data_IF_118943831789
#
_entry.id   IF_118943831789
#
_cell.length_a   1.000
_cell.length_b   1.000
_cell.length_c   1.000
_cell.angle_alpha   90.00
_cell.angle_beta   90.00
_cell.angle_gamma   90.00
#
_symmetry.space_group_name_H-M   'P 1'
#
loop_
_entity.id
_entity.type
_entity.pdbx_description
1 polymer ?
#
# COMPACT_ATOMS: atom_id res chain seq x y z
N UNK A 1 7.31 -39.38 36.76
CA UNK A 1 6.24 -38.66 37.48
C UNK A 1 7.01 -38.01 39.09
N UNK A 2 6.86 -36.72 38.97
CA UNK A 2 7.27 -35.62 39.52
C UNK A 2 6.00 -36.07 40.70
N UNK A 3 6.46 -36.47 41.73
CA UNK A 3 4.98 -36.46 43.01
C UNK A 3 5.20 -34.98 43.58
N UNK A 4 4.29 -34.10 43.27
CA UNK A 4 3.80 -32.95 43.81
C UNK A 4 2.75 -33.69 44.80
N UNK A 5 3.11 -32.98 46.18
CA UNK A 5 2.46 -33.05 47.45
C UNK A 5 1.18 -32.59 47.46
N UNK A 6 -0.31 -33.16 47.63
CA UNK A 6 -1.07 -32.62 47.61
C UNK A 6 -1.71 -31.79 48.31
N UNK A 7 -0.88 -31.53 49.56
CA UNK A 7 -1.12 -30.10 50.84
C UNK A 7 -0.20 -29.04 50.37
N UNK A 8 0.58 -28.81 49.53
CA UNK A 8 2.02 -27.81 49.13
C UNK A 8 1.37 -27.19 47.80
N UNK A 9 0.27 -27.26 47.07
CA UNK A 9 -0.33 -26.55 46.53
C UNK A 9 -0.79 -24.80 46.97
N UNK A 10 0.37 -24.06 46.81
CA UNK A 10 0.68 -22.93 46.60
C UNK A 10 -0.06 -22.07 45.26
N UNK A 11 -0.98 -21.34 45.54
CA UNK A 11 -1.59 -21.01 44.82
C UNK A 11 -0.97 -20.75 43.15
N UNK A 12 -1.55 -20.82 42.65
CA UNK A 12 -0.72 -20.36 41.18
C UNK A 12 -1.87 -18.92 40.66
N UNK A 13 -1.19 -18.06 41.43
CA UNK A 13 -1.80 -16.65 41.19
C UNK A 13 -1.45 -16.32 39.43
N UNK A 14 -2.35 -16.76 38.70
CA UNK A 14 -1.98 -15.89 37.54
C UNK A 14 -2.02 -14.59 37.61
N UNK A 15 -0.28 -13.75 37.63
CA UNK A 15 0.32 -12.56 37.81
C UNK A 15 0.05 -11.99 36.43
N UNK A 16 -0.20 -12.25 35.52
CA UNK A 16 -0.58 -11.96 34.09
C UNK A 16 -0.90 -12.59 32.55
N UNK A 17 -2.17 -12.17 31.73
CA UNK A 17 -2.35 -13.34 30.61
C UNK A 17 -1.30 -12.77 30.11
N UNK A 18 -1.28 -13.77 28.81
CA UNK A 18 -0.06 -13.47 27.56
C UNK A 18 -0.98 -12.18 26.81
N UNK A 19 -1.93 -12.14 27.11
CA UNK A 19 -2.64 -10.68 26.56
C UNK A 19 -2.82 -9.45 26.95
N UNK A 20 -2.49 -9.31 27.91
CA UNK A 20 -2.16 -7.80 29.19
C UNK A 20 -1.04 -8.15 28.86
N UNK A 21 0.07 -9.31 28.86
CA UNK A 21 1.95 -8.86 28.29
C UNK A 21 1.85 -8.49 27.18
N UNK A 22 1.07 -8.67 26.22
CA UNK A 22 1.18 -7.66 24.82
C UNK A 22 0.61 -6.55 24.74
N UNK A 23 -0.59 -5.81 25.17
CA UNK A 23 -1.57 -4.61 25.52
C UNK A 23 -0.28 -3.84 26.18
N UNK A 24 0.64 -3.97 26.99
CA UNK A 24 1.63 -3.47 28.03
C UNK A 24 2.48 -3.00 27.12
N UNK A 25 3.39 -3.91 26.62
CA UNK A 25 4.31 -3.97 25.83
C UNK A 25 4.25 -3.21 24.43
N UNK A 26 2.53 -3.39 24.29
CA UNK A 26 2.64 -2.55 23.12
C UNK A 26 2.27 -1.07 23.46
N UNK A 27 2.15 -0.47 24.60
CA UNK A 27 1.55 0.68 25.25
C UNK A 27 3.37 1.39 25.59
N UNK A 28 3.72 0.37 26.07
CA UNK A 28 5.19 0.65 26.26
C UNK A 28 6.02 1.25 25.03
N UNK A 29 5.78 0.82 23.76
CA UNK A 29 6.09 0.77 22.44
C UNK A 29 5.81 1.95 21.67
N UNK A 30 4.22 2.51 22.30
CA UNK A 30 4.14 3.66 21.80
C UNK A 30 4.92 5.22 22.60
N UNK A 31 6.03 4.88 23.31
CA UNK A 31 6.24 5.87 23.91
C UNK A 31 4.91 7.21 24.13
N UNK A 32 5.44 8.52 24.27
CA UNK A 32 4.69 9.56 24.18
C UNK A 32 3.80 9.53 23.25
N UNK A 33 2.24 9.47 23.45
CA UNK A 33 1.07 9.55 22.95
C UNK A 33 1.27 11.05 22.24
N UNK A 34 1.19 11.59 21.10
CA UNK A 34 0.62 12.49 20.29
C UNK A 34 -1.07 12.72 20.24
N UNK A 35 -1.64 11.42 20.22
CA UNK A 35 -2.92 12.04 20.35
C UNK A 35 -3.88 10.67 21.23
N UNK A 36 -4.32 11.36 22.47
CA UNK A 36 -5.04 10.10 22.85
C UNK A 36 -6.31 9.99 23.23
N UNK A 37 -6.94 10.59 22.03
CA UNK A 37 -8.55 10.63 21.90
C UNK A 37 -8.40 9.84 20.41
N UNK A 38 -9.52 9.33 19.84
CA UNK A 38 -9.98 8.77 18.58
C UNK A 38 -10.40 9.86 17.70
N UNK A 39 -10.51 10.10 16.59
CA UNK A 39 -11.30 10.65 15.27
C UNK A 39 -12.29 10.42 15.47
N UNK A 40 -13.13 11.52 15.52
CA UNK A 40 -14.78 11.81 15.67
C UNK A 40 -15.46 11.32 14.20
N UNK A 41 -14.22 11.95 13.31
CA UNK A 41 -14.91 11.92 11.66
C UNK A 41 -13.51 11.71 10.82
N UNK A 42 -14.23 12.12 9.51
CA UNK A 42 -12.53 11.60 8.49
C UNK A 42 -12.31 13.01 8.16
N UNK A 43 -11.94 14.03 8.62
CA UNK A 43 -11.36 15.37 8.38
C UNK A 43 -10.14 15.35 9.22
N UNK A 44 -10.63 14.98 10.70
CA UNK A 44 -9.87 14.24 11.94
C UNK A 44 -8.98 13.08 12.03
N UNK A 45 -9.74 12.28 11.50
CA UNK A 45 -8.73 11.48 11.08
C UNK A 45 -7.65 12.06 9.74
N UNK A 46 -7.70 12.40 8.97
CA UNK A 46 -6.95 12.78 7.51
C UNK A 46 -6.25 14.00 8.41
N UNK A 47 -6.58 14.85 9.43
CA UNK A 47 -5.63 15.72 10.04
C UNK A 47 -4.26 14.66 11.01
N UNK A 48 -5.30 14.05 11.65
CA UNK A 48 -4.53 13.10 12.93
C UNK A 48 -3.36 12.64 12.23
N UNK A 49 -4.11 11.93 10.86
CA UNK A 49 -2.97 10.75 9.81
C UNK A 49 -1.59 12.16 9.43
N UNK A 50 -2.18 13.03 8.91
CA UNK A 50 -1.17 14.16 8.53
C UNK A 50 -0.12 14.51 9.04
N UNK A 51 -0.48 14.80 10.39
CA UNK A 51 0.48 15.50 11.28
C UNK A 51 1.24 14.39 11.83
N UNK A 52 0.85 13.14 12.32
CA UNK A 52 2.22 12.20 12.51
C UNK A 52 3.22 12.00 11.43
N UNK A 53 2.48 11.79 10.17
CA UNK A 53 3.44 11.50 9.18
C UNK A 53 3.90 12.97 8.48
N UNK A 54 3.78 14.37 8.94
CA UNK A 54 5.14 15.11 9.02
C UNK A 54 5.94 14.80 10.33
N UNK A 55 5.43 14.57 11.40
CA UNK A 55 6.58 14.29 12.92
C UNK A 55 7.09 12.62 12.31
N UNK A 56 6.68 11.64 11.58
CA UNK A 56 7.93 11.35 11.04
C UNK A 56 9.00 11.12 10.03
N UNK A 57 8.44 12.37 9.23
CA UNK A 57 9.22 12.88 8.04
C UNK A 57 10.09 13.78 9.05
N UNK A 58 10.16 14.65 9.43
CA UNK A 58 11.23 15.57 10.09
C UNK A 58 11.91 15.03 11.57
N UNK A 59 11.20 13.39 12.29
CA UNK A 59 12.64 12.57 13.04
C UNK A 59 13.08 12.17 12.22
N UNK A 60 14.98 12.39 13.01
CA UNK A 60 16.13 12.15 12.46
C UNK A 60 15.94 10.46 13.19
N UNK A 61 16.32 9.10 11.43
CA UNK A 61 16.34 8.22 11.86
C UNK A 61 17.61 7.51 12.21
N UNK A 62 17.74 7.62 13.80
CA UNK A 62 18.91 6.91 14.55
C UNK A 62 19.36 5.41 14.66
N UNK A 63 17.93 4.66 13.63
CA UNK A 63 18.10 3.71 13.89
C UNK A 63 18.31 2.84 15.34
N UNK A 64 17.66 3.37 16.29
CA UNK A 64 17.41 3.15 17.44
C UNK A 64 16.33 2.15 17.95
N UNK A 65 16.24 0.78 18.28
CA UNK A 65 15.61 -0.38 18.74
C UNK A 65 14.27 0.91 19.23
N UNK A 66 12.86 1.45 19.49
CA UNK A 66 12.48 1.93 20.19
C UNK A 66 12.24 3.57 20.15
N UNK A 67 13.47 4.02 19.17
CA UNK A 67 13.25 5.58 18.99
C UNK A 67 11.32 6.07 18.53
N UNK A 68 11.83 7.79 18.65
CA UNK A 68 11.15 8.07 18.39
C UNK A 68 10.03 7.58 17.06
N UNK A 69 10.95 7.92 15.99
CA UNK A 69 10.69 7.42 14.47
C UNK A 69 10.10 6.05 15.10
N UNK A 70 9.87 4.96 15.47
CA UNK A 70 9.34 4.04 15.45
C UNK A 70 7.79 3.82 16.27
N UNK A 71 8.24 4.60 17.30
CA UNK A 71 6.76 5.30 18.35
C UNK A 71 6.22 6.18 17.59
N UNK A 72 6.53 6.71 16.45
CA UNK A 72 4.99 7.93 15.79
C UNK A 72 4.98 6.39 14.44
N UNK A 73 5.81 6.19 14.28
CA UNK A 73 5.22 5.06 13.02
C UNK A 73 3.52 4.12 13.58
N UNK A 74 4.34 3.61 14.88
CA UNK A 74 3.14 2.84 15.30
C UNK A 74 1.71 3.63 15.62
N UNK A 75 1.75 5.04 16.00
CA UNK A 75 0.56 5.69 16.15
C UNK A 75 0.15 6.05 15.08
N UNK A 76 0.80 6.24 14.40
CA UNK A 76 0.73 6.00 13.01
C UNK A 76 -0.36 5.23 12.49
N UNK A 77 -0.33 3.68 12.35
CA UNK A 77 -0.70 2.22 12.49
C UNK A 77 -1.60 2.14 13.17
N UNK A 78 -1.70 2.68 14.61
CA UNK A 78 -3.03 2.53 15.02
C UNK A 78 -4.06 3.64 14.91
N UNK A 79 -4.25 5.18 14.37
CA UNK A 79 -4.94 5.41 13.47
C UNK A 79 -5.43 5.53 12.61
N UNK A 80 -4.78 4.39 11.61
CA UNK A 80 -4.92 3.90 10.09
C UNK A 80 -5.47 2.58 10.18
N UNK A 81 -5.59 2.41 11.55
CA UNK A 81 -6.29 0.51 11.61
C UNK A 81 -7.57 0.70 11.66
N UNK A 82 -8.17 2.12 12.03
CA UNK A 82 -9.63 2.72 12.45
C UNK A 82 -10.12 2.66 11.14
N UNK A 83 -9.64 2.88 9.61
CA UNK A 83 -9.84 2.48 8.39
C UNK A 83 -8.84 1.78 7.67
N UNK A 84 -9.18 0.59 6.93
CA UNK A 84 -8.27 -0.42 6.42
C UNK A 84 -8.02 -0.02 5.27
N UNK A 85 -8.83 0.58 4.64
CA UNK A 85 -8.45 2.03 3.23
C UNK A 85 -7.16 2.85 3.57
N UNK A 86 -6.80 3.44 4.76
CA UNK A 86 -5.97 4.49 5.15
C UNK A 86 -4.35 3.70 5.48
N UNK A 87 -4.88 2.02 6.01
CA UNK A 87 -3.54 1.46 6.60
C UNK A 87 -3.15 1.03 4.67
N UNK A 88 -3.99 0.48 3.33
CA UNK A 88 -3.55 0.51 2.29
C UNK A 88 -2.56 1.85 1.56
N UNK A 89 -3.23 2.43 2.15
CA UNK A 89 -2.42 3.96 1.79
C UNK A 89 -1.52 4.73 2.25
N UNK A 90 -0.78 3.89 3.62
CA UNK A 90 0.11 4.34 4.29
C UNK A 90 1.34 4.84 3.24
N UNK A 91 1.72 4.34 3.13
CA UNK A 91 3.05 4.73 1.28
C UNK A 91 3.01 6.08 1.01
N UNK A 92 1.52 6.46 0.77
CA UNK A 92 1.29 7.53 0.41
C UNK A 92 1.36 8.64 1.21
N UNK A 93 0.13 8.65 2.32
CA UNK A 93 0.59 9.62 3.16
C UNK A 93 2.09 10.28 3.75
N UNK A 94 2.74 9.03 4.10
CA UNK A 94 4.05 9.23 4.58
C UNK A 94 5.13 10.09 2.97
N UNK A 95 4.86 9.62 2.37
CA UNK A 95 5.71 9.83 1.19
C UNK A 95 5.35 11.50 0.47
N UNK A 96 3.92 11.64 1.16
CA UNK A 96 3.13 13.20 1.09
C UNK A 96 4.01 14.29 1.67
N UNK A 97 3.97 13.79 3.15
CA UNK A 97 4.65 14.45 4.35
C UNK A 97 6.40 14.47 3.64
N UNK A 98 7.15 13.65 3.11
CA UNK A 98 8.23 13.37 3.07
C UNK A 98 8.87 14.42 1.79
N UNK A 99 7.62 14.70 0.93
CA UNK A 99 7.97 15.24 -0.50
C UNK A 99 7.36 17.32 -0.19
N UNK A 100 7.05 16.78 0.96
CA UNK A 100 6.31 18.63 1.81
C UNK A 100 4.93 19.05 0.53
N UNK A 101 4.43 18.69 -0.19
CA UNK A 101 3.23 18.77 -1.33
C UNK A 101 2.65 17.89 -1.91
N UNK A 102 1.19 17.88 -2.41
CA UNK A 102 0.47 16.66 -2.68
C UNK A 102 1.10 16.69 -3.88
N UNK A 103 0.73 14.97 -4.45
CA UNK A 103 1.99 14.63 -5.54
C UNK A 103 0.75 13.68 -5.99
N UNK A 104 1.15 13.66 -6.88
CA UNK A 104 0.49 12.52 -7.89
C UNK A 104 1.66 11.16 -8.62
N UNK A 105 0.95 9.77 -7.67
CA UNK A 105 2.39 8.71 -7.78
C UNK A 105 2.97 8.64 -9.45
N UNK A 106 1.55 8.88 -10.28
CA UNK A 106 2.20 8.51 -12.05
C UNK A 106 2.94 9.63 -12.37
N UNK A 107 2.39 11.11 -11.81
CA UNK A 107 3.39 12.28 -12.76
C UNK A 107 4.68 12.64 -11.80
N UNK A 108 4.81 11.72 -10.68
CA UNK A 108 5.95 12.11 -9.93
C UNK A 108 7.22 11.29 -10.70
N UNK A 109 8.13 11.66 -11.13
CA UNK A 109 9.54 11.36 -10.91
C UNK A 109 10.23 10.55 -10.36
N UNK A 110 10.01 10.77 -8.91
CA UNK A 110 10.61 10.38 -7.70
C UNK A 110 10.87 8.89 -8.00
N UNK A 111 11.72 7.93 -8.18
CA UNK A 111 11.73 6.45 -8.26
C UNK A 111 11.36 5.99 -7.22
N UNK A 112 11.46 6.89 -5.81
CA UNK A 112 11.20 6.02 -4.86
C UNK A 112 9.13 5.98 -4.78
N UNK A 113 8.75 7.20 -5.03
CA UNK A 113 7.30 7.70 -5.29
C UNK A 113 6.51 5.82 -6.30
N UNK A 114 7.33 5.79 -7.78
CA UNK A 114 7.03 5.27 -8.05
C UNK A 114 6.89 3.53 -8.12
N UNK A 115 8.05 3.42 -7.07
CA UNK A 115 8.50 1.78 -6.93
C UNK A 115 7.25 1.86 -5.53
N UNK A 116 6.88 2.46 -4.97
CA UNK A 116 6.18 1.88 -3.46
C UNK A 116 4.66 1.74 -3.23
N UNK A 117 3.96 1.06 -4.53
CA UNK A 117 2.56 0.83 -4.55
C UNK A 117 1.89 1.65 -3.93
N UNK A 118 1.98 3.28 -4.30
CA UNK A 118 1.57 4.28 -3.49
C UNK A 118 0.14 4.76 -4.10
N UNK A 119 -0.80 4.59 -3.46
CA UNK A 119 -2.22 4.98 -3.63
C UNK A 119 -2.61 6.16 -3.47
N UNK A 120 -3.01 6.99 -3.43
CA UNK A 120 -3.67 8.41 -3.71
C UNK A 120 -4.84 8.31 -2.61
N UNK A 121 -4.71 8.80 -1.47
CA UNK A 121 -6.47 8.86 -0.68
C UNK A 121 -7.20 9.89 -1.12
N UNK A 122 -8.30 9.63 -1.48
CA UNK A 122 -9.66 10.60 -1.28
C UNK A 122 -10.25 11.21 -0.13
N UNK A 123 -10.56 11.82 -0.18
CA UNK A 123 -11.39 12.59 1.41
C UNK A 123 -12.35 11.20 1.93
N UNK A 124 -13.03 10.90 0.85
CA UNK A 124 -14.19 10.04 1.36
C UNK A 124 -13.69 8.56 1.28
N UNK A 125 -12.46 7.97 0.89
CA UNK A 125 -12.03 6.82 1.65
C UNK A 125 -11.63 7.21 2.99
N UNK A 126 -11.27 8.19 4.03
CA UNK A 126 -10.97 7.96 5.35
C UNK A 126 -12.57 8.21 6.33
N UNK A 127 -13.74 7.85 5.66
CA UNK A 127 -14.47 7.45 5.80
C UNK A 127 -14.17 6.39 7.63
N UNK A 128 -15.02 6.68 7.97
CA UNK A 128 -14.92 5.93 9.61
C UNK A 128 -16.11 5.02 9.34
N UNK A 129 -17.11 5.36 8.82
CA UNK A 129 -17.98 4.44 8.05
C UNK A 129 -18.10 3.94 6.93
N UNK A 130 -17.83 2.44 6.93
CA UNK A 130 -18.19 1.62 5.51
C UNK A 130 -19.56 2.27 4.77
N UNK A 131 -20.75 2.72 5.33
CA UNK A 131 -21.61 3.17 4.77
C UNK A 131 -21.62 4.46 4.48
N UNK A 132 -21.03 5.37 5.27
CA UNK A 132 -20.32 6.68 4.99
C UNK A 132 -19.78 6.49 2.96
N UNK A 133 -19.34 5.47 2.55
CA UNK A 133 -18.41 5.80 1.57
C UNK A 133 -19.49 5.36 0.35
N UNK A 134 -19.87 6.65 0.09
CA UNK A 134 -20.46 6.85 -0.97
C UNK A 134 -20.38 7.63 -1.79
N UNK A 135 -19.21 7.50 -2.78
CA UNK A 135 -18.37 8.89 -3.79
C UNK A 135 -18.12 8.08 -5.06
N UNK A 136 -19.12 7.66 -5.75
CA UNK A 136 -18.62 7.75 -7.73
C UNK A 136 -18.27 8.94 -7.77
N UNK A 137 -19.17 10.09 -7.01
CA UNK A 137 -18.78 10.91 -7.40
C UNK A 137 -17.35 11.96 -7.61
N UNK A 138 -16.87 11.91 -6.34
CA UNK A 138 -15.81 12.49 -5.47
C UNK A 138 -14.42 11.76 -6.38
N UNK A 139 -14.99 10.53 -6.86
CA UNK A 139 -13.44 9.60 -7.55
C UNK A 139 -13.82 10.09 -8.92
N UNK A 140 -14.90 10.52 -9.11
CA UNK A 140 -15.35 11.07 -10.69
C UNK A 140 -14.64 12.56 -11.09
N UNK A 141 -15.25 13.53 -10.16
CA UNK A 141 -14.55 14.64 -10.21
C UNK A 141 -13.05 14.64 -9.79
N UNK A 142 -12.30 14.00 -8.94
CA UNK A 142 -10.64 13.78 -8.83
C UNK A 142 -10.15 12.87 -10.49
N UNK A 143 -11.10 11.64 -10.94
CA UNK A 143 -10.23 11.05 -11.93
C UNK A 143 -10.34 12.72 -13.49
N UNK A 144 -11.39 13.24 -13.26
CA UNK A 144 -11.50 14.76 -14.12
C UNK A 144 -10.52 15.42 -14.18
N UNK A 145 -10.07 15.80 -12.89
CA UNK A 145 -8.84 17.01 -12.73
C UNK A 145 -7.91 16.91 -13.25
N UNK A 146 -7.99 14.86 -12.77
CA UNK A 146 -5.99 14.51 -13.06
C UNK A 146 -6.05 14.31 -14.92
N UNK A 147 -6.97 13.43 -15.59
CA UNK A 147 -6.78 13.10 -16.66
C UNK A 147 -7.83 13.93 -17.68
N UNK A 148 -8.70 15.24 -17.24
CA UNK A 148 -9.52 15.96 -18.07
C UNK A 148 -10.66 15.33 -18.94
N UNK A 149 -10.88 16.22 -19.93
CA UNK A 149 -11.56 15.75 -20.70
C UNK A 149 -11.60 14.30 -21.14
N UNK A 150 -10.24 13.56 -21.32
CA UNK A 150 -10.36 12.05 -21.85
C UNK A 150 -11.01 11.13 -20.92
N UNK A 151 -11.23 11.64 -19.82
CA UNK A 151 -12.12 10.79 -18.52
C UNK A 151 -13.24 10.81 -18.86
N UNK A 152 -13.67 12.07 -19.17
CA UNK A 152 -15.16 12.14 -19.67
C UNK A 152 -15.63 11.53 -21.01
N UNK A 153 -14.76 11.48 -22.49
CA UNK A 153 -14.98 10.87 -23.26
C UNK A 153 -14.88 9.88 -23.28
N UNK A 154 -14.26 8.86 -22.51
CA UNK A 154 -13.83 7.64 -22.27
C UNK A 154 -15.02 6.71 -21.25
N UNK A 155 -15.40 7.49 -20.34
CA UNK A 155 -17.32 7.07 -19.41
C UNK A 155 -18.23 6.99 -20.33
N UNK A 156 -18.42 7.86 -21.36
CA UNK A 156 -19.37 8.24 -22.42
C UNK A 156 -20.03 7.21 -23.48
N UNK A 157 -18.03 7.13 -23.86
CA UNK A 157 -18.23 5.70 -24.86
C UNK A 157 -18.09 4.29 -23.88
N UNK A 158 -17.53 4.20 -22.51
CA UNK A 158 -18.26 2.84 -21.90
C UNK A 158 -19.72 2.82 -21.82
N UNK A 159 -20.49 3.62 -21.50
CA UNK A 159 -22.01 3.71 -21.39
C UNK A 159 -22.46 3.76 -22.25
N UNK A 160 -21.61 4.24 -23.51
CA UNK A 160 -22.95 3.87 -24.71
C UNK A 160 -22.87 2.37 -25.54
N UNK A 161 -21.27 2.10 -25.13
CA UNK A 161 -21.00 0.37 -25.68
C UNK A 161 -21.40 -0.73 -24.52
N UNK A 162 -21.91 -0.47 -23.07
CA UNK A 162 -22.46 -1.33 -22.20
C UNK A 162 -24.21 -0.93 -23.03
N UNK A 163 -24.22 -0.24 -22.98
CA UNK A 163 -26.26 -0.12 -23.36
C UNK A 163 -26.15 -0.62 -24.84
N UNK A 164 -25.24 -1.01 -25.90
CA UNK A 164 -24.87 -1.51 -26.43
C UNK A 164 -24.50 -3.58 -26.66
N UNK A 165 -24.77 -3.52 -25.18
CA UNK A 165 -24.48 -4.99 -24.80
C UNK A 165 -23.04 -5.57 -24.61
N UNK A 166 -22.26 -4.64 -24.82
CA UNK A 166 -20.70 -4.75 -24.70
C UNK A 166 -20.51 -5.19 -23.18
N UNK A 167 -19.90 -6.27 -22.96
CA UNK A 167 -18.60 -5.76 -21.45
C UNK A 167 -17.59 -4.97 -21.42
N UNK A 168 -18.12 -3.87 -21.11
CA UNK A 168 -17.20 -3.16 -21.15
C UNK A 168 -16.31 -3.05 -19.77
N UNK A 169 -15.32 -3.34 -19.46
CA UNK A 169 -14.13 -2.80 -18.03
C UNK A 169 -13.43 -2.09 -18.09
N UNK A 170 -13.11 -1.01 -17.40
CA UNK A 170 -12.07 -0.82 -17.24
C UNK A 170 -10.71 -0.86 -17.36
N UNK A 171 -9.53 -1.26 -17.46
CA UNK A 171 -8.38 -1.85 -17.14
C UNK A 171 -7.93 -1.85 -15.55
N UNK A 172 -7.60 -2.58 -14.85
CA UNK A 172 -7.83 -2.28 -13.63
C UNK A 172 -6.08 -1.05 -13.94
N UNK A 173 -5.67 -0.37 -12.08
CA UNK A 173 -4.58 0.58 -13.05
C UNK A 173 -3.76 -0.11 -12.85
N UNK A 174 -3.63 -1.52 -12.61
CA UNK A 174 -2.17 -2.75 -12.88
C UNK A 174 -2.58 -3.63 -14.04
N UNK A 175 -4.04 -3.57 -14.79
CA UNK A 175 -3.85 -4.34 -15.31
C UNK A 175 -3.03 -4.49 -16.86
N UNK A 176 -2.11 -4.09 -17.15
CA UNK A 176 -1.29 -4.20 -17.95
C UNK A 176 -0.44 -5.51 -17.35
N UNK A 177 0.15 -5.00 -16.16
CA UNK A 177 0.74 -6.19 -15.08
C UNK A 177 -0.24 -7.49 -14.89
N UNK A 178 -1.51 -7.45 -14.95
CA UNK A 178 -2.34 -8.69 -14.91
C UNK A 178 -2.48 -9.08 -16.53
N UNK A 179 -2.71 -8.51 -17.80
CA UNK A 179 -2.17 -8.84 -18.71
C UNK A 179 -1.06 -9.42 -18.55
N UNK A 180 0.19 -9.09 -18.53
CA UNK A 180 1.27 -9.51 -18.74
C UNK A 180 1.66 -11.35 -17.55
N UNK A 181 1.23 -11.13 -16.96
CA UNK A 181 0.52 -12.52 -16.22
C UNK A 181 -0.04 -13.37 -16.26
N UNK A 182 -1.43 -13.29 -16.64
CA UNK A 182 -2.34 -13.56 -17.51
C UNK A 182 -1.73 -14.93 -18.98
N UNK A 183 -0.84 -14.14 -19.63
CA UNK A 183 -0.42 -14.51 -20.85
C UNK A 183 1.09 -14.96 -20.80
N UNK A 184 1.30 -14.85 -19.97
CA UNK A 184 2.83 -15.71 -19.41
C UNK A 184 2.45 -17.34 -19.19
N UNK A 185 1.01 -17.49 -18.82
CA UNK A 185 0.49 -18.89 -17.60
C UNK A 185 1.02 -18.63 -16.50
N UNK A 186 0.89 -20.04 -15.87
CA UNK A 186 1.57 -20.05 -14.24
C UNK A 186 2.96 -20.59 -14.34
N UNK A 187 3.28 -20.35 -15.29
CA UNK A 187 4.86 -20.55 -15.61
C UNK A 187 6.17 -19.70 -14.99
N UNK A 188 5.56 -18.99 -14.71
CA UNK A 188 6.69 -17.74 -14.27
C UNK A 188 6.85 -17.10 -12.55
N UNK A 189 7.09 -18.44 -12.17
CA UNK A 189 7.34 -18.54 -10.07
C UNK A 189 8.06 -17.44 -9.75
N UNK A 190 8.81 -16.42 -10.64
CA UNK A 190 9.73 -15.33 -10.72
C UNK A 190 8.97 -14.12 -10.72
N UNK A 191 9.22 -13.31 -9.58
CA UNK A 191 8.34 -11.67 -9.91
C UNK A 191 9.46 -11.02 -10.98
N UNK A 192 8.49 -10.35 -12.42
CA UNK A 192 8.97 -9.52 -13.53
C UNK A 192 8.68 -7.95 -13.23
N UNK A 193 9.62 -6.90 -13.47
CA UNK A 193 8.72 -5.70 -13.10
C UNK A 193 8.84 -4.97 -14.75
N UNK A 194 7.58 -4.47 -14.87
CA UNK A 194 7.43 -3.51 -16.44
C UNK A 194 7.58 -2.14 -15.54
N UNK A 195 8.10 -0.99 -15.92
CA UNK A 195 8.17 0.54 -15.68
C UNK A 195 8.63 1.14 -16.95
N UNK A 196 8.20 2.44 -17.15
CA UNK A 196 8.66 2.89 -17.74
C UNK A 196 9.75 3.59 -17.71
N UNK A 197 10.84 3.69 -18.64
CA UNK A 197 12.24 3.68 -18.66
C UNK A 197 12.31 5.67 -18.76
N UNK A 198 13.54 5.96 -18.46
CA UNK A 198 14.03 7.68 -18.74
C UNK A 198 13.76 8.02 -19.90
N UNK A 199 13.63 7.50 -21.17
CA UNK A 199 13.39 7.83 -22.69
C UNK A 199 11.74 7.95 -22.91
N UNK A 200 10.97 7.59 -21.78
CA UNK A 200 9.63 7.23 -21.97
C UNK A 200 9.15 6.19 -22.77
N UNK A 201 10.02 4.42 -22.55
CA UNK A 201 9.75 3.50 -23.18
C UNK A 201 9.57 2.59 -21.89
N UNK A 202 8.52 1.92 -21.94
CA UNK A 202 8.56 0.55 -21.25
C UNK A 202 9.38 -0.64 -21.31
N UNK A 203 10.33 -0.58 -20.26
CA UNK A 203 11.31 -1.46 -19.62
C UNK A 203 10.85 -2.76 -19.04
N UNK A 204 11.23 -3.54 -19.25
CA UNK A 204 10.84 -5.04 -18.50
C UNK A 204 12.14 -5.70 -17.76
N UNK A 205 12.28 -5.78 -16.60
CA UNK A 205 13.18 -7.00 -15.86
C UNK A 205 13.02 -7.92 -14.74
N UNK A 206 13.89 -8.55 -14.66
CA UNK A 206 13.30 -9.65 -13.65
C UNK A 206 13.68 -8.74 -12.43
N UNK A 207 13.00 -8.87 -11.28
CA UNK A 207 12.96 -8.27 -10.19
C UNK A 207 13.92 -8.71 -9.45
N UNK A 208 14.79 -7.44 -8.93
CA UNK A 208 16.10 -8.32 -7.61
C UNK A 208 15.77 -9.36 -6.53
N UNK A 209 16.67 -10.35 -6.42
CA UNK A 209 16.46 -11.13 -5.42
C UNK A 209 17.16 -10.84 -4.32
N UNK A 210 16.25 -11.63 -3.19
CA UNK A 210 16.10 -10.64 -1.90
C UNK A 210 16.97 -12.18 -0.94
N UNK A 211 16.91 -13.31 -1.26
CA UNK A 211 17.32 -14.39 -1.08
C UNK A 211 17.93 -15.81 -1.69
N UNK A 212 18.37 -16.45 -1.32
CA UNK A 212 19.24 -17.60 -1.68
C UNK A 212 18.56 -18.75 -3.49
N UNK A 213 16.84 -18.50 -2.71
CA UNK A 213 15.67 -19.15 -3.02
C UNK A 213 15.01 -18.31 -4.10
N UNK A 214 15.31 -16.97 -4.13
CA UNK A 214 14.64 -16.39 -5.46
C UNK A 214 15.86 -15.79 -5.92
N UNK A 215 17.75 -16.40 -6.04
CA UNK A 215 18.23 -16.13 -6.62
C UNK A 215 18.63 -17.26 -7.87
N UNK A 216 18.31 -17.96 -7.46
CA UNK A 216 17.64 -19.54 -8.53
C UNK A 216 16.47 -19.25 -9.22
N UNK A 217 15.72 -18.62 -8.55
CA UNK A 217 14.10 -18.78 -9.96
C UNK A 217 14.74 -17.27 -10.98
N UNK A 218 15.17 -16.30 -10.04
CA UNK A 218 15.64 -15.94 -10.80
C UNK A 218 16.52 -15.54 -12.20
N UNK A 219 17.47 -16.76 -11.69
CA UNK A 219 18.42 -17.67 -12.77
C UNK A 219 17.69 -18.00 -13.92
N UNK A 220 16.83 -18.76 -13.25
CA UNK A 220 15.93 -19.87 -14.31
C UNK A 220 15.30 -18.83 -15.22
N UNK A 221 14.29 -18.07 -14.92
CA UNK A 221 13.82 -16.90 -15.36
C UNK A 221 14.42 -16.35 -16.84
N UNK A 222 15.55 -15.81 -16.19
CA UNK A 222 16.75 -15.07 -17.18
C UNK A 222 16.78 -16.17 -18.50
N UNK A 223 17.23 -17.49 -17.86
CA UNK A 223 17.62 -18.23 -18.91
C UNK A 223 17.17 -18.82 -19.44
N UNK A 224 15.43 -19.41 -19.10
CA UNK A 224 13.99 -19.61 -19.71
C UNK A 224 13.38 -18.44 -21.04
N UNK A 225 13.99 -16.86 -20.71
CA UNK A 225 14.07 -16.26 -22.15
C UNK A 225 12.60 -15.37 -21.01
N UNK A 226 11.93 -15.54 -19.83
CA UNK A 226 10.86 -14.63 -20.09
C UNK A 226 11.05 -13.35 -20.06
N UNK A 227 11.93 -12.66 -19.56
CA UNK A 227 11.91 -11.48 -19.66
C UNK A 227 12.11 -10.88 -21.12
N UNK A 228 12.56 -11.52 -22.41
CA UNK A 228 12.57 -11.56 -23.51
C UNK A 228 11.61 -11.41 -23.79
N UNK A 229 10.77 -12.77 -23.61
CA UNK A 229 9.36 -13.10 -24.13
C UNK A 229 8.39 -12.16 -23.78
N UNK A 230 8.55 -11.39 -22.17
CA UNK A 230 7.82 -10.40 -22.00
C UNK A 230 8.07 -8.61 -22.71
N UNK A 231 9.10 -8.74 -23.04
CA UNK A 231 9.49 -7.47 -23.62
C UNK A 231 9.27 -7.49 -25.09
N UNK A 232 8.51 -8.54 -25.64
CA UNK A 232 8.03 -8.66 -27.45
C UNK A 232 6.67 -8.37 -27.08
N UNK A 233 5.95 -8.75 -26.01
CA UNK A 233 4.73 -8.52 -25.61
C UNK A 233 4.42 -7.27 -25.32
N UNK A 234 5.09 -6.26 -24.79
CA UNK A 234 5.16 -5.36 -24.22
C UNK A 234 5.19 -4.37 -25.43
N UNK A 235 6.08 -4.78 -26.36
CA UNK A 235 6.34 -4.15 -27.41
C UNK A 235 5.34 -4.51 -28.97
N UNK A 236 4.72 -5.96 -28.78
CA UNK A 236 3.25 -5.51 -29.65
C UNK A 236 2.11 -5.13 -28.87
N UNK A 237 1.52 -4.80 -27.69
CA UNK A 237 0.74 -4.11 -27.68
C UNK A 237 1.02 -2.52 -27.48
N UNK A 238 2.20 -1.80 -27.43
CA UNK A 238 2.44 -0.70 -27.41
C UNK A 238 2.51 0.05 -28.97
N UNK A 239 2.37 -0.93 -29.97
CA UNK A 239 2.56 -0.66 -32.00
C UNK A 239 0.93 -0.53 -32.24
#
# INVERSE_FOLDING_TARGET
MLDLNPHEVSQVRLIETSTQAKDRKHIEARGEIVYSWSPKDAEELEEQLDHLAQMIATEEDNRVLGGRKGQLELQFHDVADQVRLAKMKHNYILTRARVGDDFHPWTTQDNRVFRIECVRPLPADFELSPWGRKDRERRRAEAIRIFGQAELETREWMSALKNRGYDCRRPHPNAQEFLVRAYLGEHSKYGMVVAPSANGLWEVSAKDAQNKRETGLRARCLRDGHVRALTNVVAEIMN
#
